data_IF_989196055719
#
_entry.id   IF_989196055719
#
_cell.length_a   1.000
_cell.length_b   1.000
_cell.length_c   1.000
_cell.angle_alpha   90.00
_cell.angle_beta   90.00
_cell.angle_gamma   90.00
#
_symmetry.space_group_name_H-M   'P 1'
#
loop_
_entity.id
_entity.type
_entity.pdbx_description
1 polymer ?
#
# COMPACT_ATOMS: atom_id res chain seq x y z
N UNK A 1 -54.10 -15.86 -74.79
CA UNK A 1 -52.47 -15.94 -74.93
C UNK A 1 -51.72 -15.41 -73.20
N UNK A 2 -52.52 -16.32 -72.02
CA UNK A 2 -51.88 -15.86 -71.10
C UNK A 2 -51.69 -16.79 -69.79
N UNK A 3 -50.68 -17.13 -68.94
CA UNK A 3 -50.04 -17.93 -67.64
C UNK A 3 -49.14 -17.27 -67.11
N UNK A 4 -49.09 -16.56 -66.20
CA UNK A 4 -49.47 -16.59 -64.52
C UNK A 4 -48.14 -17.87 -64.27
N UNK A 5 -47.98 -17.13 -63.08
CA UNK A 5 -46.72 -17.41 -61.64
C UNK A 5 -47.71 -18.51 -60.62
N UNK A 6 -47.24 -18.82 -60.16
CA UNK A 6 -46.21 -18.70 -58.53
C UNK A 6 -44.92 -19.50 -58.76
N UNK A 7 -44.59 -19.75 -57.31
CA UNK A 7 -44.39 -19.54 -55.99
C UNK A 7 -42.68 -19.78 -55.86
N UNK A 8 -42.28 -19.82 -54.33
CA UNK A 8 -40.60 -19.56 -53.34
C UNK A 8 -40.99 -20.94 -52.96
N UNK A 9 -39.61 -21.51 -53.04
CA UNK A 9 -39.11 -21.98 -51.38
C UNK A 9 -37.55 -22.30 -51.56
N UNK A 10 -36.76 -22.12 -50.24
CA UNK A 10 -35.81 -22.47 -49.66
C UNK A 10 -34.29 -22.37 -50.31
N UNK A 11 -33.57 -21.70 -50.14
CA UNK A 11 -31.81 -22.53 -49.32
C UNK A 11 -31.41 -23.40 -49.66
N UNK A 12 -29.91 -23.35 -50.36
CA UNK A 12 -28.66 -23.80 -49.89
C UNK A 12 -27.52 -23.63 -50.67
N UNK A 13 -26.32 -23.31 -50.27
CA UNK A 13 -24.48 -22.93 -50.18
C UNK A 13 -24.75 -22.64 -51.48
N UNK A 14 -23.80 -21.92 -51.88
CA UNK A 14 -22.26 -21.39 -51.44
C UNK A 14 -21.46 -20.11 -51.04
N UNK A 15 -21.18 -19.44 -50.06
CA UNK A 15 -20.91 -18.63 -49.80
C UNK A 15 -18.78 -19.06 -49.63
N UNK A 16 -18.22 -19.06 -50.33
CA UNK A 16 -16.42 -18.59 -50.37
C UNK A 16 -15.79 -18.28 -49.65
N UNK A 17 -15.40 -18.79 -48.57
CA UNK A 17 -14.91 -18.29 -47.45
C UNK A 17 -13.38 -17.78 -48.06
N UNK A 18 -13.19 -16.66 -48.37
CA UNK A 18 -11.70 -16.10 -49.11
C UNK A 18 -10.90 -15.81 -47.77
N UNK A 19 -9.67 -16.44 -47.71
CA UNK A 19 -8.63 -16.23 -46.55
C UNK A 19 -8.56 -14.96 -46.36
N UNK A 20 -8.07 -14.44 -45.69
CA UNK A 20 -8.23 -12.79 -44.98
C UNK A 20 -6.18 -12.94 -45.59
N UNK A 21 -5.94 -11.82 -46.67
CA UNK A 21 -4.18 -11.67 -46.96
C UNK A 21 -4.13 -10.91 -45.81
N UNK A 22 -2.21 -11.86 -45.29
CA UNK A 22 -1.63 -11.47 -44.68
C UNK A 22 -1.19 -10.27 -44.93
N UNK A 23 -1.90 -9.68 -43.35
CA UNK A 23 -0.92 -8.15 -43.02
C UNK A 23 0.24 -8.22 -43.07
N UNK A 24 0.47 -7.18 -43.67
CA UNK A 24 2.44 -7.24 -43.70
C UNK A 24 2.54 -7.02 -42.24
N UNK A 25 3.83 -7.65 -41.78
CA UNK A 25 4.72 -7.36 -40.40
C UNK A 25 5.47 -6.50 -39.91
N UNK A 26 4.87 -5.21 -40.77
CA UNK A 26 5.18 -4.11 -40.33
C UNK A 26 5.01 -2.83 -39.56
N UNK A 27 4.68 -3.61 -37.94
CA UNK A 27 4.83 -2.51 -36.80
C UNK A 27 5.20 -3.69 -35.96
N UNK A 28 7.00 -4.35 -35.95
CA UNK A 28 7.12 -3.88 -34.60
C UNK A 28 7.40 -3.21 -33.65
N UNK A 29 6.15 -2.88 -33.28
CA UNK A 29 6.20 -1.91 -31.77
C UNK A 29 7.56 -2.78 -31.25
N UNK A 30 8.73 -2.05 -31.17
CA UNK A 30 9.43 -1.97 -30.19
C UNK A 30 9.59 -2.55 -28.85
N UNK A 31 9.32 -3.40 -28.64
CA UNK A 31 8.82 -3.34 -26.75
C UNK A 31 10.19 -2.40 -26.31
N UNK A 32 9.92 -1.68 -26.16
CA UNK A 32 11.01 -0.37 -25.93
C UNK A 32 11.42 -0.57 -24.74
N UNK A 33 12.22 -1.29 -24.25
CA UNK A 33 12.54 -1.76 -23.32
C UNK A 33 12.52 -0.94 -21.75
N UNK A 34 10.77 -1.10 -21.55
CA UNK A 34 10.17 0.29 -20.30
C UNK A 34 11.24 0.65 -19.38
N UNK A 35 12.19 1.50 -19.83
CA UNK A 35 13.46 1.70 -18.83
C UNK A 35 13.28 2.77 -17.30
N UNK A 36 12.43 2.03 -16.64
CA UNK A 36 11.85 2.51 -15.14
C UNK A 36 12.77 2.90 -14.57
N UNK A 37 14.62 3.44 -14.78
CA UNK A 37 14.97 4.17 -14.10
C UNK A 37 14.58 4.79 -12.75
N UNK A 38 15.18 4.86 -11.94
CA UNK A 38 14.85 5.90 -10.84
C UNK A 38 14.72 7.31 -11.20
N UNK A 39 15.21 7.77 -11.83
CA UNK A 39 15.52 9.21 -12.10
C UNK A 39 14.47 9.47 -13.01
N UNK A 40 13.67 8.54 -13.87
CA UNK A 40 12.66 9.05 -14.72
C UNK A 40 11.06 8.66 -13.56
N UNK A 41 11.31 7.42 -12.31
CA UNK A 41 10.06 7.66 -11.30
C UNK A 41 10.59 8.54 -10.26
N UNK A 42 11.64 9.38 -10.24
CA UNK A 42 11.78 10.58 -9.44
C UNK A 42 11.01 11.83 -10.07
N UNK A 43 11.32 11.49 -11.75
CA UNK A 43 11.09 12.73 -12.70
C UNK A 43 9.07 12.44 -12.96
N UNK A 44 8.73 11.48 -12.73
CA UNK A 44 7.16 11.83 -12.88
C UNK A 44 6.69 11.61 -11.70
N UNK A 45 7.02 11.51 -10.35
CA UNK A 45 7.08 12.02 -9.02
C UNK A 45 7.21 13.83 -8.82
N UNK A 46 7.88 14.11 -9.37
CA UNK A 46 8.04 15.63 -9.47
C UNK A 46 7.12 16.38 -9.92
N UNK A 47 7.10 15.94 -11.34
CA UNK A 47 5.96 16.02 -12.19
C UNK A 47 4.25 16.23 -11.83
N UNK A 48 4.23 15.33 -11.11
CA UNK A 48 2.79 15.23 -10.46
C UNK A 48 2.43 15.87 -9.14
N UNK A 49 4.10 16.10 -8.18
CA UNK A 49 3.92 17.35 -7.27
C UNK A 49 3.10 18.06 -7.06
N UNK A 50 2.59 19.07 -8.33
CA UNK A 50 1.41 20.37 -8.43
C UNK A 50 -0.03 19.72 -7.55
N UNK A 51 -0.04 18.19 -8.08
CA UNK A 51 -1.76 17.70 -7.91
C UNK A 51 -1.25 17.14 -6.55
N UNK A 52 -0.28 16.75 -5.72
CA UNK A 52 0.09 16.19 -4.41
C UNK A 52 0.07 17.33 -3.14
N UNK A 53 0.91 18.53 -3.37
CA UNK A 53 0.43 19.60 -3.02
C UNK A 53 -0.28 19.78 -2.43
N UNK A 54 -1.99 20.31 -2.74
CA UNK A 54 -2.86 20.60 -2.05
C UNK A 54 -3.96 19.66 -1.37
N UNK A 55 -3.27 18.36 -1.07
CA UNK A 55 -2.95 17.11 0.20
C UNK A 55 -2.12 16.83 1.16
N UNK A 56 -1.21 17.75 1.20
CA UNK A 56 0.09 17.62 1.78
C UNK A 56 -0.22 17.88 2.55
N UNK A 57 -0.74 18.50 3.66
CA UNK A 57 -1.45 19.00 4.84
C UNK A 57 -1.96 16.89 5.69
N UNK A 58 -2.92 16.32 4.76
CA UNK A 58 -3.48 15.39 4.90
C UNK A 58 -2.47 14.09 4.57
N UNK A 59 -1.85 14.35 3.99
CA UNK A 59 -0.43 13.10 3.98
C UNK A 59 0.08 13.23 5.34
N UNK A 60 1.10 14.51 5.66
CA UNK A 60 1.16 15.00 6.66
C UNK A 60 0.72 14.29 8.01
N UNK A 61 -0.71 14.34 8.30
CA UNK A 61 -1.44 13.77 9.03
C UNK A 61 -2.20 12.33 9.20
N UNK A 62 -1.43 11.60 7.90
CA UNK A 62 -1.47 10.18 7.61
C UNK A 62 -0.39 9.75 7.87
N UNK A 63 1.03 10.31 8.14
CA UNK A 63 2.30 9.94 8.55
C UNK A 63 2.22 9.90 9.77
N UNK A 64 1.76 10.64 10.41
CA UNK A 64 2.01 11.24 12.03
C UNK A 64 0.76 10.07 12.05
N UNK A 65 -0.38 9.84 12.00
CA UNK A 65 -1.13 9.30 12.62
C UNK A 65 -0.82 7.68 12.71
N UNK A 66 -0.25 7.32 11.61
CA UNK A 66 0.58 5.81 11.01
C UNK A 66 1.47 5.68 11.94
N UNK A 67 2.00 6.52 12.37
CA UNK A 67 3.63 6.61 13.37
C UNK A 67 2.97 6.37 15.11
N UNK A 68 2.04 7.43 14.97
CA UNK A 68 1.21 6.96 16.80
C UNK A 68 0.67 5.51 16.58
N UNK A 69 -0.01 5.29 16.01
CA UNK A 69 -0.76 3.83 15.73
C UNK A 69 0.44 2.64 15.77
N UNK A 70 1.44 2.84 14.96
CA UNK A 70 2.81 1.72 15.27
C UNK A 70 3.60 1.75 16.55
N UNK A 71 3.71 3.27 17.16
CA UNK A 71 4.70 3.52 18.43
C UNK A 71 3.29 2.54 19.39
N UNK A 72 1.95 2.87 19.44
CA UNK A 72 1.22 2.42 20.82
C UNK A 72 1.19 0.79 20.25
N UNK A 73 1.00 0.33 18.93
CA UNK A 73 1.04 -1.08 19.02
C UNK A 73 2.35 -1.89 19.40
N UNK A 74 3.41 -1.12 18.99
CA UNK A 74 4.74 -1.26 19.46
C UNK A 74 5.24 -1.50 21.14
N UNK A 75 4.44 -0.86 21.15
CA UNK A 75 5.25 -0.41 22.76
C UNK A 75 4.12 -1.42 23.30
N UNK A 76 2.58 -1.53 22.97
CA UNK A 76 2.06 -2.16 23.77
C UNK A 76 2.34 -4.32 23.45
N UNK A 77 2.95 -3.74 22.16
CA UNK A 77 3.52 -5.64 21.97
C UNK A 77 4.21 -6.30 23.09
N UNK A 78 5.33 -5.53 23.17
CA UNK A 78 6.48 -4.97 23.64
C UNK A 78 6.11 -5.76 25.39
N UNK A 79 5.68 -4.61 25.90
CA UNK A 79 4.37 -4.97 27.08
C UNK A 79 3.97 -6.80 27.53
N UNK A 80 3.11 -6.54 26.35
CA UNK A 80 2.25 -7.69 26.92
C UNK A 80 3.28 -9.05 26.61
N UNK A 81 4.68 -9.11 25.61
CA UNK A 81 5.05 -9.99 25.00
C UNK A 81 6.27 -9.83 26.57
N UNK A 82 6.73 -8.79 27.63
CA UNK A 82 7.39 -9.25 28.59
C UNK A 82 6.28 -10.07 29.49
N UNK A 83 5.06 -9.39 29.55
CA UNK A 83 4.34 -10.18 30.89
C UNK A 83 3.86 -11.75 30.67
N UNK A 84 3.58 -11.70 29.46
CA UNK A 84 3.42 -13.32 28.84
C UNK A 84 4.75 -14.21 28.67
N UNK A 85 5.84 -13.60 28.22
CA UNK A 85 6.83 -14.83 28.31
C UNK A 85 8.15 -14.04 29.54
N UNK A 86 8.27 -13.61 30.26
CA UNK A 86 9.18 -13.79 31.36
C UNK A 86 8.07 -13.55 32.85
N UNK A 87 7.12 -12.88 32.84
CA UNK A 87 6.15 -13.04 34.11
C UNK A 87 5.18 -14.50 34.10
N UNK A 88 4.08 -14.66 32.89
CA UNK A 88 3.68 -16.09 32.74
C UNK A 88 4.71 -17.41 32.53
N UNK A 89 5.28 -17.42 31.70
CA UNK A 89 5.75 -18.70 31.32
C UNK A 89 7.21 -18.95 31.93
N UNK A 90 8.36 -17.84 31.99
CA UNK A 90 9.48 -18.02 32.62
C UNK A 90 9.66 -18.02 34.16
N UNK A 91 8.29 -16.91 35.11
CA UNK A 91 8.53 -16.98 36.06
C UNK A 91 9.66 -15.87 36.94
N UNK A 92 9.98 -14.89 35.50
CA UNK A 92 10.73 -14.21 36.01
C UNK A 92 10.42 -12.61 36.10
N UNK A 93 11.01 -11.95 37.33
CA UNK A 93 10.53 -10.76 37.97
C UNK A 93 10.24 -9.92 36.62
N UNK A 94 8.93 -9.26 36.91
CA UNK A 94 8.83 -8.28 35.57
C UNK A 94 9.03 -6.85 35.81
N UNK A 95 8.96 -6.10 34.83
CA UNK A 95 9.74 -4.82 34.58
C UNK A 95 8.31 -3.84 35.17
N UNK A 96 9.78 -2.63 36.11
CA UNK A 96 9.12 -1.74 37.05
C UNK A 96 7.90 -0.73 36.21
N UNK A 97 8.00 -0.93 34.74
CA UNK A 97 6.55 -0.37 34.22
C UNK A 97 5.16 -0.86 33.78
N UNK A 98 5.56 -2.00 33.55
CA UNK A 98 4.27 -2.73 33.51
C UNK A 98 3.38 -2.79 35.45
N UNK A 99 4.69 -3.57 36.49
CA UNK A 99 3.72 -2.93 37.73
C UNK A 99 2.78 -1.60 38.07
N UNK A 100 4.16 -0.63 37.24
CA UNK A 100 3.45 0.48 37.87
C UNK A 100 2.03 0.78 37.04
N UNK A 101 1.72 0.35 35.80
CA UNK A 101 0.96 0.33 35.48
C UNK A 101 -0.43 -0.42 35.69
N UNK A 102 -0.09 -1.41 36.50
CA UNK A 102 -1.18 -2.27 37.05
C UNK A 102 -1.51 -1.73 38.48
N UNK A 103 -0.63 -1.28 38.88
CA UNK A 103 -0.61 -0.76 40.43
C UNK A 103 -0.40 -2.54 41.27
N UNK A 104 0.73 -3.20 40.68
CA UNK A 104 1.02 -4.24 41.35
C UNK A 104 1.81 -3.88 42.34
N UNK A 105 1.98 -4.86 43.50
CA UNK A 105 3.35 -4.63 44.33
C UNK A 105 4.33 -4.68 43.86
N UNK A 106 5.45 -3.90 43.69
CA UNK A 106 6.88 -3.97 43.50
C UNK A 106 7.55 -5.21 44.22
N UNK A 107 7.20 -5.48 45.45
CA UNK A 107 8.32 -6.61 46.35
C UNK A 107 7.43 -7.65 46.55
N UNK A 108 6.38 -8.03 45.49
CA UNK A 108 5.68 -9.50 44.87
C UNK A 108 6.29 -9.79 43.58
N UNK A 109 6.27 -8.43 42.58
CA UNK A 109 6.41 -9.15 41.03
C UNK A 109 7.57 -8.49 40.46
N UNK A 110 8.80 -7.51 41.26
CA UNK A 110 9.87 -6.96 40.73
C UNK A 110 11.30 -7.03 41.70
N UNK A 111 10.76 -7.00 43.00
CA UNK A 111 12.19 -7.27 43.83
C UNK A 111 11.81 -8.71 44.15
N UNK A 112 11.76 -9.63 43.30
CA UNK A 112 11.89 -11.06 43.73
C UNK A 112 12.37 -12.33 42.78
N UNK A 113 13.47 -13.14 43.08
CA UNK A 113 14.32 -13.63 42.19
C UNK A 113 13.27 -15.06 41.55
N UNK A 114 12.63 -14.99 41.55
CA UNK A 114 11.54 -16.04 40.71
C UNK A 114 10.08 -15.66 41.60
N UNK A 115 8.58 -15.39 40.37
CA UNK A 115 7.47 -15.36 41.07
C UNK A 115 6.76 -16.45 41.40
N UNK A 116 5.67 -16.67 42.38
CA UNK A 116 5.24 -17.56 43.20
C UNK A 116 3.92 -18.13 42.01
N UNK A 117 3.52 -19.30 41.84
CA UNK A 117 2.51 -19.44 41.32
C UNK A 117 1.09 -18.76 41.75
N UNK A 118 0.43 -18.23 42.51
CA UNK A 118 -0.44 -17.17 42.87
C UNK A 118 -0.07 -15.81 42.10
N UNK A 119 1.34 -15.41 41.97
CA UNK A 119 1.56 -14.24 41.42
C UNK A 119 1.60 -14.28 39.80
N UNK A 120 1.74 -14.90 39.53
CA UNK A 120 1.68 -15.49 37.83
C UNK A 120 0.43 -15.64 37.50
N UNK A 121 -0.51 -16.52 38.18
CA UNK A 121 -2.15 -16.81 38.00
C UNK A 121 -2.84 -15.06 38.06
N UNK A 122 -2.30 -13.86 38.80
CA UNK A 122 -2.39 -12.84 39.33
C UNK A 122 -2.09 -11.75 37.86
N UNK A 123 -1.05 -12.25 37.23
CA UNK A 123 -0.65 -11.61 35.88
C UNK A 123 -1.74 -12.21 34.94
N UNK A 124 -2.10 -12.97 34.71
CA UNK A 124 -3.11 -13.87 33.26
C UNK A 124 -4.27 -12.81 33.20
N UNK A 125 -5.31 -12.27 34.13
CA UNK A 125 -6.17 -11.44 33.98
C UNK A 125 -6.10 -10.01 33.40
N UNK A 126 -4.57 -9.60 33.79
CA UNK A 126 -4.38 -7.82 33.76
C UNK A 126 -4.09 -8.19 32.08
N UNK A 127 -2.99 -9.44 31.58
CA UNK A 127 -2.38 -9.41 30.52
C UNK A 127 -3.55 -10.04 29.73
N UNK A 128 -4.80 -10.54 30.00
CA UNK A 128 -5.33 -10.80 28.41
C UNK A 128 -6.57 -9.29 28.09
N UNK A 129 -6.67 -8.33 29.30
CA UNK A 129 -7.50 -7.15 29.49
C UNK A 129 -6.64 -6.34 28.62
N UNK A 130 -5.38 -6.19 28.76
CA UNK A 130 -4.41 -5.59 27.80
C UNK A 130 -4.23 -5.77 26.61
N UNK A 131 -4.43 -6.92 26.33
CA UNK A 131 -4.50 -7.71 24.78
C UNK A 131 -5.50 -7.65 24.03
N UNK A 132 -6.72 -7.53 25.18
CA UNK A 132 -7.86 -7.35 24.62
C UNK A 132 -8.06 -5.52 24.32
N UNK A 133 -7.87 -4.97 24.84
CA UNK A 133 -7.96 -3.23 24.94
C UNK A 133 -7.09 -2.52 23.82
N UNK A 134 -5.83 -2.89 24.03
CA UNK A 134 -4.74 -2.78 22.61
C UNK A 134 -5.33 -3.45 21.32
N UNK A 135 -6.11 -4.84 21.33
CA UNK A 135 -6.08 -4.94 19.70
C UNK A 135 -7.57 -4.32 19.53
N UNK A 136 -8.23 -4.19 20.67
CA UNK A 136 -9.87 -3.29 19.74
C UNK A 136 -8.92 -1.76 19.65
N UNK A 137 -8.26 -1.14 20.11
CA UNK A 137 -7.98 -0.07 19.64
C UNK A 137 -6.87 -0.09 18.25
N UNK A 138 -5.97 -0.51 18.41
CA UNK A 138 -4.82 -0.86 17.10
C UNK A 138 -5.19 -1.73 15.89
N UNK A 139 -6.13 -2.37 15.90
CA UNK A 139 -6.99 -2.67 14.70
C UNK A 139 -8.01 -1.56 14.18
N UNK A 140 -8.73 -1.50 14.88
CA UNK A 140 -9.66 -0.17 14.15
C UNK A 140 -8.62 1.12 13.77
N UNK A 141 -7.56 1.55 14.69
CA UNK A 141 -7.09 2.53 14.41
C UNK A 141 -6.29 2.66 13.05
N UNK A 142 -5.49 1.18 12.83
CA UNK A 142 -4.86 0.57 11.68
C UNK A 142 -5.84 0.76 10.47
N UNK A 143 -6.91 0.32 10.10
CA UNK A 143 -8.27 0.26 9.33
C UNK A 143 -8.67 1.85 8.99
N UNK A 144 -9.09 2.21 10.59
CA UNK A 144 -9.16 3.82 9.99
C UNK A 144 -7.72 4.54 9.29
N UNK A 145 -6.78 4.03 9.13
CA UNK A 145 -5.54 4.75 8.65
C UNK A 145 -5.39 4.40 7.51
N UNK A 146 -5.98 2.97 6.80
CA UNK A 146 -5.68 2.24 5.77
C UNK A 146 -6.87 3.14 4.90
N UNK A 147 -8.27 3.53 5.47
CA UNK A 147 -9.51 3.87 4.89
C UNK A 147 -9.01 5.49 4.78
N UNK A 148 -8.35 6.10 5.53
CA UNK A 148 -7.63 7.36 5.46
C UNK A 148 -6.65 7.93 4.35
N UNK A 149 -5.66 7.08 4.17
CA UNK A 149 -4.59 7.05 2.98
C UNK A 149 -5.93 6.81 1.20
N UNK A 150 -6.34 5.88 1.66
CA UNK A 150 -7.68 5.73 -0.07
C UNK A 150 -8.14 6.63 -0.24
N UNK A 151 -9.00 7.58 0.73
CA UNK A 151 -9.37 8.78 0.66
C UNK A 151 -8.52 9.72 -0.02
N UNK A 152 -7.51 9.81 0.76
CA UNK A 152 -6.57 10.84 0.17
C UNK A 152 -5.70 10.69 -1.12
N UNK A 153 -5.62 9.51 -1.73
CA UNK A 153 -5.29 8.65 -2.87
C UNK A 153 -6.59 9.36 -3.85
N UNK A 154 -8.05 8.64 -3.58
CA UNK A 154 -9.44 9.26 -4.30
C UNK A 154 -9.59 10.31 -4.67
N UNK A 155 -9.19 11.47 -3.66
CA UNK A 155 -8.95 13.05 -3.71
C UNK A 155 -7.95 13.40 -4.96
N UNK A 156 -6.77 12.86 -4.77
CA UNK A 156 -5.60 13.47 -5.69
C UNK A 156 -6.32 12.79 -7.31
N UNK A 157 -6.48 11.66 -7.26
CA UNK A 157 -7.20 10.94 -8.45
C UNK A 157 -8.40 11.93 -9.21
N UNK A 158 -9.06 12.56 -8.31
CA UNK A 158 -10.32 13.46 -8.66
C UNK A 158 -9.91 14.63 -9.16
N UNK A 159 -9.24 15.23 -8.25
CA UNK A 159 -8.25 16.46 -8.71
C UNK A 159 -8.06 16.70 -10.36
N UNK A 160 -6.86 15.42 -10.36
CA UNK A 160 -6.56 15.60 -11.78
C UNK A 160 -7.41 15.16 -12.83
N UNK A 161 -8.47 14.32 -12.87
CA UNK A 161 -9.33 14.34 -13.97
C UNK A 161 -10.23 15.41 -13.78
N UNK A 162 -10.45 16.35 -12.97
CA UNK A 162 -11.52 17.56 -12.97
C UNK A 162 -10.50 18.90 -13.86
N UNK A 163 -8.92 18.84 -13.43
CA UNK A 163 -8.04 19.71 -14.37
C UNK A 163 -7.77 19.03 -15.77
N UNK A 164 -7.74 17.63 -15.98
CA UNK A 164 -7.64 17.06 -17.00
C UNK A 164 -8.80 17.99 -18.28
N UNK A 165 -10.26 17.70 -17.67
CA UNK A 165 -11.61 18.04 -18.39
C UNK A 165 -11.80 19.40 -18.85
N UNK A 166 -10.95 20.10 -17.23
CA UNK A 166 -11.51 21.43 -17.62
C UNK A 166 -10.58 21.99 -19.39
N UNK A 167 -9.00 21.58 -18.57
CA UNK A 167 -8.19 21.36 -20.01
C UNK A 167 -8.50 21.24 -21.44
N UNK A 168 -9.17 19.74 -21.64
CA UNK A 168 -9.87 19.53 -22.78
C UNK A 168 -10.75 20.40 -23.36
N UNK A 169 -12.00 21.24 -22.40
CA UNK A 169 -12.77 21.94 -23.12
C UNK A 169 -12.15 22.91 -22.88
N UNK A 170 -10.89 23.73 -22.65
CA UNK A 170 -10.56 25.16 -22.87
C UNK A 170 -9.77 24.89 -24.55
N UNK A 171 -10.05 24.02 -25.44
CA UNK A 171 -8.99 23.43 -26.38
C UNK A 171 -9.50 24.05 -27.55
N UNK A 172 -9.16 24.36 -28.98
CA UNK A 172 -9.91 24.77 -30.29
C UNK A 172 -11.14 23.66 -30.69
N UNK A 173 -11.63 24.24 -31.20
CA UNK A 173 -12.55 23.35 -31.82
C UNK A 173 -11.84 22.72 -32.96
N UNK A 174 -10.88 23.10 -33.76
CA UNK A 174 -10.23 22.77 -34.54
C UNK A 174 -9.39 21.21 -34.17
N UNK A 175 -8.89 21.43 -32.58
CA UNK A 175 -8.59 19.98 -32.29
C UNK A 175 -9.80 18.85 -32.06
N UNK A 176 -10.87 19.87 -32.11
CA UNK A 176 -11.88 18.81 -31.79
C UNK A 176 -12.41 17.69 -32.74
N UNK A 177 -12.49 18.31 -34.16
CA UNK A 177 -12.20 18.47 -35.36
C UNK A 177 -11.33 17.23 -36.02
N UNK A 178 -10.46 17.05 -35.13
CA UNK A 178 -9.22 16.19 -35.67
C UNK A 178 -8.86 14.92 -35.09
N UNK A 179 -9.72 15.37 -33.18
CA UNK A 179 -9.60 14.25 -32.73
C UNK A 179 -10.97 13.51 -32.22
N UNK A 180 -11.08 11.94 -32.34
CA UNK A 180 -12.20 11.45 -31.57
C UNK A 180 -12.57 12.05 -30.26
N UNK A 181 -13.72 12.73 -30.23
CA UNK A 181 -14.00 12.77 -28.66
C UNK A 181 -14.17 11.27 -27.72
N UNK A 182 -14.26 10.40 -28.20
CA UNK A 182 -14.71 8.99 -27.24
C UNK A 182 -13.06 8.43 -26.81
N UNK A 183 -12.70 8.73 -28.00
CA UNK A 183 -10.77 8.54 -27.16
C UNK A 183 -10.30 9.24 -25.81
N UNK A 184 -10.19 10.95 -26.25
CA UNK A 184 -10.12 12.08 -25.76
C UNK A 184 -10.32 11.54 -24.23
N UNK A 185 -11.72 11.17 -23.62
CA UNK A 185 -12.58 10.96 -22.97
C UNK A 185 -12.03 9.30 -21.83
N UNK A 186 -11.91 8.58 -23.02
CA UNK A 186 -11.76 7.30 -22.39
C UNK A 186 -10.03 7.23 -21.83
N UNK A 187 -9.06 8.03 -22.38
CA UNK A 187 -7.34 8.38 -22.24
C UNK A 187 -7.51 9.38 -20.90
N UNK A 188 -8.25 10.07 -20.52
CA UNK A 188 -8.41 11.10 -19.38
C UNK A 188 -8.93 10.66 -18.41
N UNK A 189 -10.15 9.29 -18.39
CA UNK A 189 -10.12 8.50 -17.66
C UNK A 189 -9.53 7.27 -17.31
N UNK A 190 -8.85 6.28 -18.12
CA UNK A 190 -8.02 5.84 -17.39
C UNK A 190 -6.29 5.91 -17.41
N UNK A 191 -6.12 6.40 -18.31
CA UNK A 191 -4.64 7.12 -18.30
C UNK A 191 -4.40 7.76 -16.77
N UNK A 192 -5.23 8.46 -15.90
CA UNK A 192 -5.15 9.13 -14.97
C UNK A 192 -5.50 8.33 -13.47
N UNK A 193 -5.82 7.81 -13.60
CA UNK A 193 -6.07 6.52 -12.76
C UNK A 193 -5.27 5.47 -12.83
N UNK A 194 -4.20 4.82 -14.24
CA UNK A 194 -3.29 3.87 -14.07
C UNK A 194 -2.10 5.03 -13.85
N UNK A 195 -2.03 6.24 -14.22
CA UNK A 195 -0.43 7.30 -13.73
C UNK A 195 -0.48 7.28 -12.14
N UNK A 196 -2.12 7.22 -11.26
CA UNK A 196 -1.89 7.47 -9.99
C UNK A 196 -1.22 6.42 -9.47
N UNK A 197 -2.08 5.26 -9.73
CA UNK A 197 -1.64 3.86 -9.69
C UNK A 197 0.34 3.17 -9.21
N UNK A 198 0.73 4.01 -10.66
CA UNK A 198 1.80 3.62 -10.74
C UNK A 198 2.62 4.57 -9.85
N UNK A 199 2.35 5.66 -9.69
CA UNK A 199 3.11 6.34 -8.49
C UNK A 199 3.26 6.40 -6.80
N UNK A 200 1.63 5.81 -7.10
CA UNK A 200 1.67 4.68 -5.75
C UNK A 200 2.08 3.97 -5.51
N UNK A 201 2.44 2.27 -6.24
CA UNK A 201 2.77 1.53 -6.15
C UNK A 201 4.63 1.52 -6.64
N UNK A 202 4.96 2.22 -7.13
CA UNK A 202 6.52 2.30 -7.52
C UNK A 202 6.89 3.45 -6.69
N UNK A 203 6.39 3.75 -6.29
CA UNK A 203 7.16 5.54 -5.06
C UNK A 203 6.57 5.10 -3.82
N UNK A 204 5.28 5.54 -3.17
CA UNK A 204 4.61 5.92 -1.86
C UNK A 204 4.26 5.24 -0.94
N UNK A 205 3.39 3.55 -1.84
CA UNK A 205 3.54 2.41 -0.70
C UNK A 205 5.20 1.87 -0.59
N UNK A 206 6.63 1.83 -1.44
CA UNK A 206 7.74 1.52 -0.92
C UNK A 206 7.85 2.43 0.18
N UNK A 207 7.85 3.57 -0.03
CA UNK A 207 8.49 5.06 0.59
C UNK A 207 7.89 4.40 1.75
N UNK A 208 6.45 4.28 2.22
CA UNK A 208 6.05 3.97 3.79
C UNK A 208 6.52 2.63 3.97
N UNK A 209 6.45 1.89 3.47
CA UNK A 209 6.95 0.48 3.81
C UNK A 209 8.68 1.03 4.85
N UNK A 210 9.12 1.49 3.89
CA UNK A 210 10.35 1.74 4.65
C UNK A 210 10.87 2.38 5.48
N UNK A 211 9.92 3.75 5.95
CA UNK A 211 9.89 3.77 6.84
C UNK A 211 9.40 3.58 8.49
N UNK A 212 8.20 2.98 7.88
CA UNK A 212 7.56 1.90 9.03
C UNK A 212 8.75 0.91 9.47
N UNK A 213 9.21 -0.16 8.97
CA UNK A 213 10.56 -0.53 8.32
C UNK A 213 11.85 -0.13 9.61
N UNK A 214 11.80 1.31 9.24
CA UNK A 214 12.97 1.72 9.74
C UNK A 214 12.90 2.18 11.44
N UNK A 215 11.81 2.58 11.24
CA UNK A 215 11.05 2.66 13.14
C UNK A 215 11.14 1.99 13.27
N UNK A 216 10.75 0.86 13.37
CA UNK A 216 10.94 -0.88 14.06
C UNK A 216 11.79 -1.09 13.93
N UNK A 217 13.16 -0.79 13.34
CA UNK A 217 14.56 -0.97 13.61
C UNK A 217 15.06 -0.14 14.33
N UNK A 218 15.14 1.38 14.76
CA UNK A 218 14.94 2.32 15.53
C UNK A 218 14.58 1.50 16.64
N UNK A 219 13.17 1.28 16.99
CA UNK A 219 12.88 0.94 18.49
C UNK A 219 13.76 0.11 18.64
N UNK A 220 13.68 -1.59 18.45
CA UNK A 220 14.40 -2.36 18.25
C UNK A 220 16.34 -2.28 18.87
N UNK A 221 16.44 -0.96 18.31
CA UNK A 221 17.87 -0.91 18.45
C UNK A 221 18.22 -0.15 19.71
N UNK A 222 17.08 0.42 20.77
CA UNK A 222 16.71 0.48 21.75
C UNK A 222 17.58 -0.07 22.55
N UNK A 223 16.49 -1.41 22.33
CA UNK A 223 16.44 -2.57 23.59
C UNK A 223 17.81 -3.43 23.16
N UNK A 224 17.98 -3.46 21.79
CA UNK A 224 19.28 -4.38 21.76
C UNK A 224 19.96 -3.78 20.78
N UNK A 225 21.24 -3.02 20.48
CA UNK A 225 21.78 -2.48 19.55
C UNK A 225 22.77 -3.60 18.28
N UNK A 226 22.55 -4.51 19.06
CA UNK A 226 23.08 -5.81 18.03
C UNK A 226 22.06 -6.35 17.03
N UNK A 227 20.68 -6.67 17.75
CA UNK A 227 19.82 -7.20 17.27
C UNK A 227 19.44 -6.21 16.00
N UNK A 228 19.33 -4.58 16.27
CA UNK A 228 18.79 -3.97 16.15
C UNK A 228 19.73 -3.31 14.67
N UNK A 229 21.74 -3.90 14.84
CA UNK A 229 22.22 -3.88 13.84
C UNK A 229 22.10 -4.81 12.36
N UNK A 230 21.69 -5.75 13.12
CA UNK A 230 21.76 -7.14 12.48
C UNK A 230 20.37 -6.77 11.51
N UNK A 231 19.06 -6.73 12.02
CA UNK A 231 18.03 -6.30 11.19
C UNK A 231 18.11 -5.35 10.33
N UNK A 232 18.69 -3.69 10.53
CA UNK A 232 19.36 -2.88 9.63
C UNK A 232 20.06 -3.53 8.16
N UNK A 233 21.49 -4.16 9.32
CA UNK A 233 22.25 -4.73 8.04
C UNK A 233 21.08 -5.92 6.83
N UNK A 234 20.28 -6.03 7.76
CA UNK A 234 19.66 -7.54 6.93
C UNK A 234 18.66 -6.60 5.55
N UNK A 235 18.72 -5.22 5.46
CA UNK A 235 17.64 -4.55 4.18
C UNK A 235 18.89 -4.43 3.12
N UNK A 236 20.51 -4.42 3.49
CA UNK A 236 20.95 -4.07 2.45
C UNK A 236 20.90 -5.49 1.24
N UNK A 237 21.35 -6.52 1.50
CA UNK A 237 20.95 -7.87 0.59
C UNK A 237 19.43 -7.77 -0.34
N UNK A 238 18.88 -6.99 0.80
CA UNK A 238 17.09 -7.52 -0.02
C UNK A 238 16.93 -6.28 -0.47
N UNK A 239 17.56 -5.06 -0.55
CA UNK A 239 18.00 -3.45 -1.18
C UNK A 239 18.33 -4.51 -2.46
N UNK A 240 19.72 -4.55 -2.61
CA UNK A 240 20.76 -5.31 -3.45
C UNK A 240 19.64 -6.52 -4.51
N UNK A 241 18.94 -7.49 -3.82
CA UNK A 241 18.16 -8.54 -4.50
C UNK A 241 17.39 -7.45 -5.47
N UNK A 242 16.48 -6.80 -4.66
CA UNK A 242 15.41 -5.77 -5.44
C UNK A 242 16.29 -4.92 -6.70
N UNK A 243 17.13 -4.01 -6.49
CA UNK A 243 18.22 -3.79 -7.33
C UNK A 243 18.26 -4.77 -8.73
N UNK A 244 19.12 -5.86 -8.70
CA UNK A 244 19.32 -6.99 -8.85
C UNK A 244 17.89 -7.78 -9.85
N UNK A 245 16.83 -7.91 -9.31
CA UNK A 245 15.66 -8.52 -9.54
C UNK A 245 14.85 -7.46 -10.30
N UNK A 246 14.40 -6.26 -10.31
CA UNK A 246 14.18 -5.36 -10.65
C UNK A 246 14.53 -5.40 -12.22
N UNK A 247 15.72 -5.37 -12.51
CA UNK A 247 15.88 -5.61 -14.23
C UNK A 247 15.37 -6.87 -14.81
N UNK A 248 14.83 -7.78 -14.42
CA UNK A 248 14.37 -9.08 -14.57
C UNK A 248 12.65 -9.13 -14.74
N UNK A 249 11.87 -8.27 -13.68
CA UNK A 249 10.13 -8.26 -13.71
C UNK A 249 9.73 -7.24 -15.26
N UNK A 250 10.34 -7.30 -16.16
CA UNK A 250 10.13 -6.45 -17.26
C UNK A 250 9.85 -7.46 -18.50
#
# INVERSE_FOLDING_TARGET
>A
MFASRPACRHVAAYVTIRHPQAVPAESAVEATSDNLDFRRVLAIFVRTWPFIRPLSQHVLGYVGASIVVALIGMAGGLLLVGLAASGIMAAEPIGSLPAFLFGLDPDVFVNVTTLTDEARRGLMWPTLLTALLLTAFTVPAGVATYYYAMWIFQQINQRMRVQLIERLQAQSLGYHALARTGDMIYRVYQDSAMVTAIIRTVLLDPLMFLARYLLGVVVVFVFDPLLGLILGLTTLPILWLGLRYSGYLR
#
